data_IF_596232198426
#
_entry.id   IF_596232198426
#
_cell.length_a   1.000
_cell.length_b   1.000
_cell.length_c   1.000
_cell.angle_alpha   90.00
_cell.angle_beta   90.00
_cell.angle_gamma   90.00
#
_symmetry.space_group_name_H-M   'P 1'
#
loop_
_entity.id
_entity.type
_entity.pdbx_description
1 polymer ?
#
# COMPACT_ATOMS: atom_id res chain seq x y z
N UNK A 1 39.85 1.66 -70.94
CA UNK A 1 39.08 2.50 -70.08
C UNK A 1 38.11 1.06 -69.30
N UNK A 2 38.46 1.58 -67.89
CA UNK A 2 38.44 1.04 -66.87
C UNK A 2 37.42 1.76 -66.45
N UNK A 3 35.99 1.24 -66.59
CA UNK A 3 34.81 2.07 -65.28
C UNK A 3 34.54 1.12 -63.84
N UNK A 4 35.20 1.97 -63.10
CA UNK A 4 34.39 1.20 -61.54
C UNK A 4 33.37 1.75 -61.39
N UNK A 5 32.58 0.82 -61.40
CA UNK A 5 31.05 1.13 -60.49
C UNK A 5 31.57 1.25 -58.65
N UNK A 6 30.96 2.63 -58.75
CA UNK A 6 30.67 2.47 -56.98
C UNK A 6 29.85 2.29 -56.50
N UNK A 7 29.25 1.16 -55.16
CA UNK A 7 28.27 0.41 -55.16
C UNK A 7 28.22 1.64 -53.31
N UNK A 8 27.15 2.78 -53.30
CA UNK A 8 26.84 3.15 -52.59
C UNK A 8 26.30 2.16 -51.11
N UNK A 9 26.71 1.80 -49.96
CA UNK A 9 26.39 1.64 -49.20
C UNK A 9 25.30 2.45 -48.20
N UNK A 10 24.12 1.85 -47.98
CA UNK A 10 23.18 2.84 -47.07
C UNK A 10 22.59 2.23 -45.75
N UNK A 11 23.33 3.18 -44.77
CA UNK A 11 23.40 2.41 -43.77
C UNK A 11 21.98 2.93 -42.84
N UNK A 12 21.19 1.96 -42.98
CA UNK A 12 20.05 1.88 -41.84
C UNK A 12 20.15 2.23 -40.64
N UNK A 13 20.42 3.62 -39.96
CA UNK A 13 20.15 3.26 -38.47
C UNK A 13 18.78 3.21 -37.76
N UNK A 14 18.87 1.72 -37.36
CA UNK A 14 17.74 1.57 -36.71
C UNK A 14 17.39 2.34 -35.26
N UNK A 15 16.80 3.77 -35.65
CA UNK A 15 16.30 4.41 -34.32
C UNK A 15 16.07 3.67 -32.95
N UNK A 16 16.41 3.31 -31.96
CA UNK A 16 15.91 3.01 -31.08
C UNK A 16 15.10 3.54 -30.40
N UNK A 17 13.05 3.40 -30.96
CA UNK A 17 12.19 4.07 -29.93
C UNK A 17 12.34 3.65 -28.69
N UNK A 18 13.11 4.50 -27.67
CA UNK A 18 12.41 4.25 -26.11
C UNK A 18 10.98 4.14 -25.85
N UNK A 19 10.47 3.23 -25.73
CA UNK A 19 8.61 3.48 -25.18
C UNK A 19 9.48 3.29 -23.79
N UNK A 20 8.49 4.39 -23.24
CA UNK A 20 8.47 4.73 -21.36
C UNK A 20 7.58 3.51 -21.22
N UNK A 21 7.67 2.83 -20.47
CA UNK A 21 6.93 1.95 -19.80
C UNK A 21 6.03 2.53 -18.90
N UNK A 22 5.24 2.64 -18.83
CA UNK A 22 4.19 3.68 -17.67
C UNK A 22 4.32 2.62 -16.47
N UNK A 23 4.30 3.05 -15.14
CA UNK A 23 4.10 1.79 -14.27
C UNK A 23 3.40 1.02 -13.89
N UNK A 24 3.29 -0.58 -13.99
CA UNK A 24 1.91 -1.02 -14.02
C UNK A 24 1.51 -0.93 -12.51
N UNK A 25 0.49 -0.96 -12.29
CA UNK A 25 -0.59 -1.30 -10.88
C UNK A 25 -0.46 -3.07 -10.72
N UNK A 26 0.28 -3.53 -9.87
CA UNK A 26 0.78 -4.92 -9.27
C UNK A 26 -0.99 -5.11 -8.63
N UNK A 27 -1.10 -4.72 -7.71
CA UNK A 27 -2.53 -5.22 -6.96
C UNK A 27 -2.62 -3.99 -6.26
N UNK A 28 -4.02 -3.51 -6.18
CA UNK A 28 -4.63 -2.35 -4.96
C UNK A 28 -5.61 -2.67 -4.32
N UNK A 29 -5.81 -1.92 -3.30
CA UNK A 29 -7.62 -1.80 -2.54
C UNK A 29 -7.88 -0.72 -2.27
N UNK A 30 -9.23 -0.58 -3.19
CA UNK A 30 -9.73 1.04 -3.53
C UNK A 30 -10.98 0.73 -2.22
N UNK A 31 -11.26 -0.39 -1.35
CA UNK A 31 -12.07 -0.32 -0.60
C UNK A 31 -13.47 -0.46 -0.80
N UNK A 32 -13.77 -1.17 -2.18
CA UNK A 32 -15.34 -0.93 -2.42
C UNK A 32 -16.33 -1.86 -1.38
N UNK A 33 -16.13 -2.27 -0.61
CA UNK A 33 -17.09 -2.84 0.18
C UNK A 33 -16.56 -3.28 1.50
N UNK A 34 -18.11 -2.95 2.40
CA UNK A 34 -17.79 -2.34 3.78
C UNK A 34 -17.36 -3.90 4.70
N UNK A 35 -16.81 -3.08 5.77
CA UNK A 35 -16.63 -4.28 6.94
C UNK A 35 -18.23 -4.87 7.34
N UNK A 36 -18.31 -6.09 7.45
CA UNK A 36 -19.81 -6.57 7.83
C UNK A 36 -19.80 -6.10 9.38
N UNK A 37 -20.96 -5.61 9.64
CA UNK A 37 -20.99 -4.52 11.11
C UNK A 37 -20.50 -5.90 11.88
N UNK A 38 -20.24 -4.59 13.20
CA UNK A 38 -19.64 -5.39 14.80
C UNK A 38 -18.86 -6.51 14.63
N UNK A 39 -17.87 -6.18 13.68
CA UNK A 39 -17.06 -7.25 13.30
C UNK A 39 -15.90 -6.99 14.45
N UNK A 40 -15.77 -8.07 15.58
CA UNK A 40 -14.87 -8.12 16.58
C UNK A 40 -13.79 -8.94 16.57
N UNK A 41 -12.55 -9.26 17.15
CA UNK A 41 -11.74 -10.04 16.81
C UNK A 41 -10.13 -9.54 16.79
N UNK A 42 -9.15 -11.00 17.23
CA UNK A 42 -7.89 -10.08 16.49
C UNK A 42 -7.39 -10.52 15.38
N UNK A 43 -8.10 -10.92 14.78
CA UNK A 43 -7.56 -10.78 13.31
C UNK A 43 -9.09 -10.07 12.10
N UNK A 44 -8.81 -10.08 10.89
CA UNK A 44 -10.00 -9.49 10.06
C UNK A 44 -9.28 -9.89 8.68
N UNK A 45 -9.90 -10.52 7.83
CA UNK A 45 -9.34 -10.48 6.06
C UNK A 45 -10.62 -9.72 5.68
N UNK A 46 -9.36 -8.10 4.90
CA UNK A 46 -10.68 -7.77 4.41
C UNK A 46 -10.96 -8.28 2.63
N UNK A 47 -9.73 -9.13 1.95
CA UNK A 47 -10.01 -9.59 0.93
C UNK A 47 -8.78 -9.17 -0.23
N UNK A 48 -9.06 -9.87 -1.30
CA UNK A 48 -7.90 -9.96 -2.56
C UNK A 48 -8.57 -8.18 -2.92
N UNK A 49 -7.31 -8.33 -3.65
CA UNK A 49 -6.98 -6.71 -4.30
C UNK A 49 -8.63 -6.73 -5.09
N UNK A 50 -9.03 -5.34 -5.38
CA UNK A 50 -10.02 -4.99 -6.50
C UNK A 50 -9.70 -4.26 -7.72
N UNK A 51 -7.77 -3.84 -7.59
CA UNK A 51 -7.34 -3.46 -8.74
C UNK A 51 -6.20 -3.54 -9.01
N UNK A 52 -5.90 -3.17 -10.29
CA UNK A 52 -4.35 -4.02 -10.55
C UNK A 52 -4.26 -5.09 -11.76
N UNK A 53 -3.18 -5.52 -12.23
CA UNK A 53 -2.86 -6.85 -13.12
C UNK A 53 -2.55 -7.97 -12.09
N UNK A 54 -2.56 -8.02 -11.43
CA UNK A 54 -2.68 -9.63 -10.25
C UNK A 54 -3.18 -9.05 -9.08
N UNK A 55 -4.82 -9.72 -9.20
CA UNK A 55 -5.62 -9.28 -8.26
C UNK A 55 -5.42 -11.00 -7.48
N UNK A 56 -5.65 -12.20 -8.34
CA UNK A 56 -5.48 -13.51 -7.90
C UNK A 56 -4.28 -13.57 -6.82
N UNK A 57 -4.86 -14.32 -5.75
CA UNK A 57 -3.90 -14.76 -4.40
C UNK A 57 -3.09 -13.66 -3.83
N UNK A 58 -4.08 -12.34 -3.65
CA UNK A 58 -3.62 -11.26 -3.48
C UNK A 58 -4.68 -11.22 -1.79
N UNK A 59 -3.88 -10.48 -0.76
CA UNK A 59 -4.77 -10.61 0.45
C UNK A 59 -4.71 -9.55 1.63
N UNK A 60 -5.30 -8.30 1.77
CA UNK A 60 -5.05 -7.85 2.62
C UNK A 60 -5.82 -7.93 3.84
N UNK A 61 -5.47 -8.04 5.20
CA UNK A 61 -5.72 -8.39 6.82
C UNK A 61 -5.36 -7.37 7.50
N UNK A 62 -5.84 -7.46 9.14
CA UNK A 62 -5.18 -6.69 10.14
C UNK A 62 -4.73 -7.79 10.87
N UNK A 63 -3.92 -7.44 11.99
CA UNK A 63 -3.93 -8.35 13.05
C UNK A 63 -3.92 -7.12 14.28
N UNK A 64 -4.68 -7.77 15.94
CA UNK A 64 -4.28 -6.82 16.99
C UNK A 64 -4.10 -7.97 17.75
N UNK A 65 -3.29 -7.66 19.04
CA UNK A 65 -3.14 -8.67 20.14
C UNK A 65 -4.38 -8.46 21.02
N UNK A 66 -5.39 -7.44 21.01
CA UNK A 66 -6.83 -7.50 21.86
C UNK A 66 -7.61 -8.00 21.01
N UNK A 67 -8.53 -9.21 21.73
CA UNK A 67 -9.46 -9.79 20.85
C UNK A 67 -10.79 -8.77 21.29
N UNK A 68 -10.70 -7.44 21.76
CA UNK A 68 -11.89 -6.45 21.79
C UNK A 68 -11.71 -5.50 20.80
N UNK A 69 -10.94 -5.71 19.72
CA UNK A 69 -10.95 -5.25 18.71
C UNK A 69 -11.75 -4.65 17.63
N UNK A 70 -12.50 -4.45 17.23
CA UNK A 70 -13.33 -3.85 16.49
C UNK A 70 -12.73 -3.31 15.24
N UNK A 71 -13.26 -3.88 13.87
CA UNK A 71 -13.40 -3.87 12.81
C UNK A 71 -13.95 -2.87 12.20
N UNK A 72 -14.11 -2.12 11.26
CA UNK A 72 -14.95 -1.11 10.36
C UNK A 72 -14.56 -0.41 9.40
N UNK A 73 -15.69 -0.21 8.53
CA UNK A 73 -15.34 0.82 6.93
C UNK A 73 -15.42 2.31 7.32
N UNK A 74 -15.20 3.33 7.69
CA UNK A 74 -15.66 4.28 7.62
C UNK A 74 -15.61 5.12 6.30
N UNK A 75 -15.67 6.08 5.74
CA UNK A 75 -15.48 7.12 4.21
C UNK A 75 -14.12 6.53 4.70
N UNK A 76 -13.82 6.48 2.86
CA UNK A 76 -12.57 6.38 2.74
C UNK A 76 -11.83 7.70 2.29
N UNK A 77 -10.31 8.14 1.80
CA UNK A 77 -9.92 9.09 1.11
C UNK A 77 -10.27 9.12 -0.39
N UNK A 78 -11.37 9.60 -0.68
CA UNK A 78 -11.88 9.97 -2.23
C UNK A 78 -12.39 8.49 -2.34
N UNK A 79 -12.30 7.41 -1.67
CA UNK A 79 -12.62 5.73 -1.88
C UNK A 79 -14.76 5.59 -0.87
N UNK A 80 -14.97 4.72 -1.08
CA UNK A 80 -16.10 4.54 -0.26
C UNK A 80 -16.49 4.02 1.03
N UNK A 81 -15.36 3.21 1.49
CA UNK A 81 -14.86 3.17 2.61
C UNK A 81 -13.18 2.77 2.85
N UNK A 82 -12.82 2.75 3.96
CA UNK A 82 -11.30 2.47 4.78
C UNK A 82 -11.72 1.17 5.55
N UNK A 83 -9.81 0.05 5.51
CA UNK A 83 -9.70 -0.38 6.65
C UNK A 83 -9.48 0.03 7.87
N UNK A 84 -10.25 0.11 8.50
CA UNK A 84 -10.38 0.84 10.24
C UNK A 84 -10.22 -0.19 11.37
N UNK A 85 -9.84 0.34 12.29
CA UNK A 85 -10.00 -0.55 13.20
C UNK A 85 -9.43 0.39 14.83
N UNK A 86 -9.57 -0.17 15.90
CA UNK A 86 -9.36 0.10 17.07
C UNK A 86 -8.40 -0.81 18.00
N UNK A 87 -8.51 -0.17 19.33
CA UNK A 87 -7.49 -1.15 20.70
C UNK A 87 -5.91 -1.43 20.18
N UNK A 88 -5.64 -0.51 19.28
CA UNK A 88 -3.74 -0.49 19.26
C UNK A 88 -3.17 -0.59 20.00
N UNK A 89 -1.89 -1.51 19.74
CA UNK A 89 -1.29 -2.11 20.93
C UNK A 89 0.29 -2.07 20.14
N UNK A 90 1.23 -1.85 20.24
CA UNK A 90 3.10 -1.90 19.40
C UNK A 90 2.90 -3.18 18.88
N UNK A 91 3.39 -3.49 17.83
CA UNK A 91 3.26 -4.83 17.41
C UNK A 91 1.67 -4.86 16.23
N UNK A 92 0.76 -4.50 16.23
CA UNK A 92 -0.47 -4.81 15.38
C UNK A 92 -0.29 -4.10 14.47
N UNK A 93 -1.11 -4.12 13.10
CA UNK A 93 -0.72 -4.36 11.90
C UNK A 93 -1.64 -4.48 10.82
N UNK A 94 -1.98 -3.83 9.79
CA UNK A 94 -2.59 -4.11 8.70
C UNK A 94 -0.91 -4.39 7.70
N UNK A 95 -1.71 -5.59 6.95
CA UNK A 95 -0.79 -6.43 5.99
C UNK A 95 -1.39 -7.02 4.87
N UNK A 96 -0.73 -6.31 3.52
CA UNK A 96 -0.97 -6.81 2.02
C UNK A 96 -0.20 -8.23 2.26
N UNK A 97 -0.22 -9.07 1.57
CA UNK A 97 0.09 -10.52 0.31
C UNK A 97 -0.30 -10.28 -0.74
N UNK A 98 0.78 -10.17 -2.10
CA UNK A 98 0.79 -10.46 -3.14
C UNK A 98 2.01 -11.45 -3.71
N UNK A 99 1.95 -11.46 -5.10
CA UNK A 99 2.87 -12.25 -5.90
C UNK A 99 3.37 -11.06 -6.72
N UNK A 100 4.90 -11.24 -7.17
CA UNK A 100 5.22 -9.83 -7.78
C UNK A 100 5.63 -10.96 -9.25
N UNK A 101 5.75 -12.05 -8.87
CA UNK A 101 6.00 -12.80 -10.36
C UNK A 101 5.78 -12.07 -11.91
N UNK A 102 7.07 -11.80 -12.42
CA UNK A 102 6.69 -11.20 -13.92
C UNK A 102 6.97 -9.59 -13.43
N UNK A 103 6.71 -9.31 -12.20
CA UNK A 103 7.23 -7.55 -12.05
C UNK A 103 8.74 -7.61 -11.78
N UNK A 104 8.59 -6.57 -12.68
CA UNK A 104 10.89 -5.83 -12.31
C UNK A 104 10.80 -4.79 -11.57
N UNK A 105 12.14 -3.99 -11.07
CA UNK A 105 11.80 -3.29 -10.41
C UNK A 105 12.32 -2.21 -11.48
N UNK A 106 11.83 -0.96 -10.86
CA UNK A 106 11.41 -0.45 -9.93
C UNK A 106 10.11 -0.83 -8.89
N UNK A 107 9.60 -1.43 -7.50
CA UNK A 107 8.62 -1.95 -6.95
C UNK A 107 8.42 -0.68 -5.60
N UNK A 108 7.09 -0.02 -5.88
CA UNK A 108 6.90 0.62 -4.84
C UNK A 108 5.50 0.44 -4.67
N UNK A 109 5.09 0.79 -2.82
CA UNK A 109 4.06 0.80 -2.23
C UNK A 109 3.67 1.75 -2.04
N UNK A 110 1.99 1.98 -2.32
CA UNK A 110 1.66 3.27 -1.34
C UNK A 110 0.53 3.39 -0.60
N UNK A 111 -0.22 4.20 0.05
CA UNK A 111 -1.35 3.99 0.78
C UNK A 111 -1.54 4.56 1.53
N UNK A 112 -2.59 5.44 1.53
CA UNK A 112 -3.78 5.90 2.91
C UNK A 112 -3.26 6.02 3.73
N UNK A 113 -3.40 6.81 5.13
CA UNK A 113 -3.53 6.47 6.27
C UNK A 113 -3.42 7.53 7.29
N UNK A 114 -4.78 7.55 8.26
CA UNK A 114 -5.26 8.51 9.05
C UNK A 114 -5.53 7.98 10.14
N UNK A 115 -5.34 8.57 11.24
CA UNK A 115 -6.08 8.67 12.92
C UNK A 115 -7.33 9.31 13.19
N UNK A 116 -7.61 8.87 14.24
CA UNK A 116 -8.38 9.81 15.28
C UNK A 116 -7.22 10.34 16.50
N UNK A 117 -7.92 11.13 17.02
CA UNK A 117 -7.15 12.09 18.38
C UNK A 117 -6.26 11.22 18.52
N UNK A 118 -7.03 10.14 19.54
CA UNK A 118 -6.41 9.40 20.59
C UNK A 118 -5.91 7.97 19.75
N UNK A 119 -6.05 7.65 18.50
CA UNK A 119 -4.91 6.70 17.61
C UNK A 119 -3.78 6.71 17.49
N UNK A 120 -3.18 5.73 17.04
CA UNK A 120 -1.53 5.54 17.18
C UNK A 120 -1.09 6.54 15.90
N UNK A 121 -0.18 7.06 16.53
CA UNK A 121 0.52 8.38 15.08
C UNK A 121 1.84 7.57 14.85
N UNK A 122 2.57 6.47 15.20
CA UNK A 122 3.80 6.28 14.77
C UNK A 122 3.68 4.61 14.41
N UNK A 123 4.35 4.60 13.20
CA UNK A 123 4.05 3.61 12.47
C UNK A 123 5.36 2.99 11.39
N UNK A 124 5.67 1.86 11.33
CA UNK A 124 6.72 1.39 10.55
C UNK A 124 6.38 0.51 9.28
N UNK A 125 6.90 0.61 8.36
CA UNK A 125 6.69 -0.97 7.19
C UNK A 125 7.51 -1.72 7.11
N UNK A 126 7.35 -2.76 7.32
CA UNK A 126 8.39 -4.02 7.52
C UNK A 126 7.52 -4.90 5.86
N UNK A 127 9.29 -5.44 5.52
CA UNK A 127 8.47 -6.70 4.42
C UNK A 127 9.04 -7.86 4.35
N UNK A 128 8.46 -8.43 3.89
CA UNK A 128 8.79 -10.54 3.56
C UNK A 128 8.59 -10.91 2.51
N UNK A 129 9.81 -11.38 1.51
CA UNK A 129 10.05 -11.97 0.29
C UNK A 129 10.51 -13.74 0.86
N UNK A 130 10.10 -14.34 2.09
CA UNK A 130 10.24 -15.59 2.86
C UNK A 130 8.62 -16.25 3.22
N UNK A 131 7.83 -15.48 2.46
CA UNK A 131 6.32 -16.17 3.30
C UNK A 131 5.91 -15.65 4.48
N UNK A 132 6.79 -14.25 4.63
CA UNK A 132 6.56 -14.24 6.47
C UNK A 132 7.07 -14.78 7.34
N UNK A 133 8.16 -15.36 7.13
CA UNK A 133 9.16 -15.86 8.48
C UNK A 133 10.15 -15.12 8.94
N UNK A 134 10.36 -13.95 7.66
CA UNK A 134 11.60 -12.68 7.79
C UNK A 134 10.52 -11.84 7.69
N UNK A 135 11.25 -10.50 8.35
CA UNK A 135 10.50 -9.14 7.70
C UNK A 135 12.04 -8.39 8.13
N UNK A 136 11.81 -7.55 7.09
CA UNK A 136 13.17 -6.24 7.33
C UNK A 136 12.23 -5.05 7.39
N UNK A 137 12.91 -3.92 7.90
CA UNK A 137 12.09 -2.97 8.02
C UNK A 137 12.59 -2.08 6.70
N UNK A 138 11.94 -1.51 5.86
CA UNK A 138 11.95 -0.90 4.53
C UNK A 138 11.44 0.43 4.65
N UNK A 139 10.65 1.05 5.70
CA UNK A 139 10.24 2.29 6.17
C UNK A 139 10.20 2.21 7.41
N UNK A 140 11.25 3.21 7.95
CA UNK A 140 11.75 3.33 9.30
C UNK A 140 10.36 3.98 9.92
N UNK A 141 10.19 4.16 11.01
CA UNK A 141 9.45 4.81 12.27
C UNK A 141 8.91 6.20 11.62
N UNK A 142 7.53 6.45 10.87
CA UNK A 142 6.49 7.97 10.32
C UNK A 142 5.87 7.97 11.54
N UNK A 143 5.46 9.20 10.88
CA UNK A 143 4.17 10.04 11.92
C UNK A 143 3.12 10.25 10.59
N UNK A 144 1.46 9.02 11.60
CA UNK A 144 0.75 9.21 10.68
C UNK A 144 -0.10 10.69 11.63
N UNK A 145 -1.03 11.18 10.43
CA UNK A 145 -1.47 12.45 10.39
C UNK A 145 -2.97 12.07 10.48
N UNK A 146 -3.39 13.30 11.83
CA UNK A 146 -4.87 13.40 13.11
C UNK A 146 -5.38 13.70 11.57
N UNK A 147 -6.61 13.28 10.61
CA UNK A 147 -7.68 13.71 9.84
C UNK A 147 -8.38 14.70 10.74
N UNK A 148 -8.89 15.91 10.45
CA UNK A 148 -9.73 17.03 11.06
C UNK A 148 -9.01 17.72 12.32
N UNK A 149 -7.55 17.57 12.27
CA UNK A 149 -6.91 18.34 13.59
C UNK A 149 -6.84 20.02 12.62
N UNK A 150 -7.84 20.80 14.10
CA UNK A 150 -7.71 22.27 13.94
C UNK A 150 -6.38 22.80 14.08
N UNK A 151 -6.05 23.89 12.08
CA UNK A 151 -5.01 24.40 12.21
C UNK A 151 -3.73 23.38 11.96
N UNK A 152 -3.67 22.21 11.40
CA UNK A 152 -2.95 21.75 10.48
C UNK A 152 -3.65 21.37 8.86
N UNK A 153 -4.23 21.84 8.54
CA UNK A 153 -4.66 22.10 7.37
C UNK A 153 -4.89 20.60 6.79
N UNK A 154 -5.36 19.64 7.65
CA UNK A 154 -5.54 18.17 7.23
C UNK A 154 -7.25 18.44 7.16
N UNK A 155 -7.75 17.60 6.58
CA UNK A 155 -9.34 17.32 7.02
C UNK A 155 -9.53 15.98 7.12
N UNK A 156 -10.77 15.65 7.27
CA UNK A 156 -11.50 14.13 7.62
C UNK A 156 -11.88 13.70 5.79
N UNK A 157 -11.56 12.83 6.02
CA UNK A 157 -11.11 11.79 4.80
C UNK A 157 -13.00 11.71 4.66
N UNK A 158 -13.23 11.64 3.28
CA UNK A 158 -14.63 11.46 2.66
C UNK A 158 -14.80 10.45 1.62
N UNK A 159 -15.67 9.74 0.72
CA UNK A 159 -16.14 8.93 -0.11
C UNK A 159 -15.77 10.27 -1.57
N UNK A 160 -15.90 11.06 -1.90
CA UNK A 160 -15.81 11.67 -2.63
C UNK A 160 -14.39 12.41 -3.41
N UNK A 161 -13.55 13.32 -2.16
CA UNK A 161 -12.52 13.86 -2.95
C UNK A 161 -11.55 13.29 -2.07
N UNK A 162 -10.25 12.46 -2.91
CA UNK A 162 -9.04 12.37 -2.21
C UNK A 162 -9.08 13.62 -1.50
N UNK A 163 -8.22 13.77 -0.40
CA UNK A 163 -7.08 14.32 0.64
C UNK A 163 -5.53 14.63 0.03
N UNK A 164 -5.25 15.82 -0.35
CA UNK A 164 -3.81 15.67 -0.60
C UNK A 164 -2.89 15.18 -0.22
N UNK A 165 -1.80 14.89 -0.37
CA UNK A 165 -0.51 14.46 0.12
C UNK A 165 -0.39 14.31 1.63
N UNK A 166 -0.65 15.09 2.21
CA UNK A 166 -0.66 14.36 3.62
C UNK A 166 -0.86 13.20 4.63
N UNK A 167 -1.67 12.93 3.89
CA UNK A 167 -2.40 11.18 4.53
C UNK A 167 -1.62 10.44 2.77
N UNK A 168 -0.91 10.54 2.33
CA UNK A 168 -0.24 9.42 1.55
C UNK A 168 1.68 9.17 1.89
N UNK A 169 1.57 7.85 2.23
CA UNK A 169 3.06 7.66 2.24
C UNK A 169 3.20 6.41 1.06
N UNK A 170 4.35 6.74 0.63
CA UNK A 170 4.98 5.94 -0.38
C UNK A 170 6.55 5.00 0.23
N UNK A 171 6.51 3.75 -0.27
CA UNK A 171 7.98 3.66 0.25
C UNK A 171 8.48 3.08 -1.25
N UNK A 172 9.82 3.66 -1.71
CA UNK A 172 10.19 3.15 -2.14
C UNK A 172 11.30 2.40 -2.29
N UNK A 173 12.29 1.89 -3.51
CA UNK A 173 13.58 0.88 -3.52
C UNK A 173 13.21 -0.44 -2.96
N UNK A 174 12.05 -0.76 -3.42
CA UNK A 174 11.48 -2.02 -2.77
C UNK A 174 12.47 -3.48 -3.83
N UNK A 175 13.65 -3.28 -4.00
CA UNK A 175 14.18 -4.39 -5.46
C UNK A 175 14.17 -5.62 -4.69
N UNK A 176 14.34 -5.60 -3.95
CA UNK A 176 14.16 -7.40 -3.07
C UNK A 176 12.48 -7.99 -3.56
N UNK A 177 11.53 -7.18 -3.73
CA UNK A 177 10.37 -7.56 -3.68
C UNK A 177 9.77 -7.78 -5.16
N UNK A 178 11.11 -7.34 -5.86
CA UNK A 178 11.09 -7.53 -7.91
C UNK A 178 10.78 -8.86 -8.05
N UNK A 179 9.66 -9.80 -8.39
CA UNK A 179 10.01 -11.06 -9.33
C UNK A 179 9.38 -12.14 -8.22
N UNK A 180 9.13 -11.89 -6.90
CA UNK A 180 8.87 -12.47 -6.12
C UNK A 180 7.62 -13.14 -6.04
N UNK A 181 7.57 -15.00 -5.59
CA UNK A 181 6.39 -15.67 -5.19
C UNK A 181 5.64 -15.06 -4.74
N UNK A 182 6.21 -14.70 -3.41
CA UNK A 182 5.43 -13.86 -2.17
C UNK A 182 5.96 -12.58 -1.60
N UNK A 183 5.43 -11.45 -1.65
CA UNK A 183 5.73 -10.68 -0.86
C UNK A 183 5.03 -10.03 0.13
N UNK A 184 4.61 -9.60 1.11
CA UNK A 184 4.13 -9.47 2.56
C UNK A 184 4.27 -8.24 3.09
N UNK A 185 3.76 -6.87 3.06
CA UNK A 185 3.91 -5.36 3.57
C UNK A 185 3.37 -5.84 4.62
N UNK A 186 3.77 -5.45 5.73
CA UNK A 186 3.09 -4.78 7.29
C UNK A 186 2.95 -3.36 7.51
N UNK A 187 2.31 -2.54 7.72
CA UNK A 187 1.99 -1.33 7.95
C UNK A 187 1.91 -1.63 9.38
N UNK A 188 2.77 -1.47 10.42
CA UNK A 188 2.64 -2.07 11.63
C UNK A 188 3.27 -1.20 12.39
N UNK A 189 2.26 -1.06 13.92
CA UNK A 189 2.20 0.14 14.49
C UNK A 189 3.22 -0.23 15.76
N UNK A 190 3.87 1.28 15.85
CA UNK A 190 4.90 0.85 16.71
C UNK A 190 4.43 1.46 18.77
N UNK A 191 3.53 2.14 18.56
CA UNK A 191 3.07 2.60 19.86
C UNK A 191 1.59 1.81 20.32
N UNK A 192 1.61 1.74 21.62
CA UNK A 192 0.07 0.97 22.17
C UNK A 192 -0.63 2.57 22.35
N UNK A 193 -1.71 2.46 22.59
CA UNK A 193 -3.08 3.46 22.48
C UNK A 193 -3.97 3.54 23.33
N UNK A 194 -4.60 4.30 23.67
CA UNK A 194 -6.53 3.89 24.16
C UNK A 194 -7.47 3.42 23.74
N UNK A 195 -7.98 2.00 24.30
CA UNK A 195 -8.90 1.46 23.42
C UNK A 195 -9.77 2.05 22.42
N UNK A 196 -10.31 3.16 22.62
CA UNK A 196 -11.35 3.83 21.63
C UNK A 196 -10.29 4.73 20.24
N UNK A 197 -9.21 4.59 20.12
CA UNK A 197 -8.26 5.57 19.86
C UNK A 197 -8.28 4.27 18.28
N UNK A 198 -8.66 5.00 17.11
CA UNK A 198 -8.51 4.17 15.69
C UNK A 198 -7.44 4.65 14.82
N UNK A 199 -6.97 4.07 13.72
CA UNK A 199 -6.44 3.80 12.51
C UNK A 199 -7.18 3.29 11.56
N UNK A 200 -6.89 3.91 10.33
CA UNK A 200 -7.44 3.55 9.16
C UNK A 200 -6.47 3.45 7.82
N UNK A 201 -6.33 2.55 7.26
CA UNK A 201 -6.27 2.72 5.72
C UNK A 201 -7.00 2.57 4.65
N UNK A 202 -6.36 3.25 3.27
CA UNK A 202 -6.92 3.30 2.18
C UNK A 202 -6.04 3.40 1.03
N UNK A 203 -6.68 3.14 -0.17
CA UNK A 203 -5.78 3.39 -1.39
C UNK A 203 -3.84 2.98 -1.45
N UNK A 204 -4.29 1.21 -1.12
CA UNK A 204 -3.22 0.90 -1.05
C UNK A 204 -2.99 0.02 -2.29
#
# INVERSE_FOLDING_TARGET
>A
MNNRSLVAASLITAGAVSMSASAALVAGWSMPTAVTAATTGTNYTYGAADLGEATAGTSLSGFHSVAATTWSSPAGNGSTYSLSSNNWTAGDYYQVSLSTTGYADPITLSFDQTRSGTGPAAFTVLMSVDGGTNFTTVLASYTVVQAGLAGSGTTTWNSVTNQPVTFTTTVSGLSAAAGQASVIFRIQSTVTTAAAGTNRVDNI
#
